data_IF_061333722429
#
_entry.id   IF_061333722429
#
_cell.length_a   1.000
_cell.length_b   1.000
_cell.length_c   1.000
_cell.angle_alpha   90.00
_cell.angle_beta   90.00
_cell.angle_gamma   90.00
#
_symmetry.space_group_name_H-M   'P 1'
#
loop_
_entity.id
_entity.type
_entity.pdbx_description
1 polymer ?
#
# COMPACT_ATOMS: atom_id res chain seq x y z
N UNK A 1 -8.06 -20.63 12.79
CA UNK A 1 -8.79 -19.65 12.70
C UNK A 1 -9.85 -20.08 13.83
N UNK A 2 -10.01 -19.07 14.85
CA UNK A 2 -11.00 -19.32 16.63
C UNK A 2 -12.69 -19.69 15.76
N UNK A 3 -12.90 -20.45 16.66
CA UNK A 3 -14.55 -20.76 15.88
C UNK A 3 -15.38 -19.43 16.26
N UNK A 4 -15.47 -18.31 16.75
CA UNK A 4 -16.07 -17.59 17.09
C UNK A 4 -15.83 -16.43 15.88
N UNK A 5 -14.25 -16.51 15.45
CA UNK A 5 -13.94 -15.69 14.02
C UNK A 5 -14.30 -16.43 12.77
N UNK A 6 -14.70 -17.16 12.51
CA UNK A 6 -15.30 -18.69 11.71
C UNK A 6 -17.21 -18.32 11.50
N UNK A 7 -17.67 -17.57 12.55
CA UNK A 7 -19.23 -17.92 13.14
C UNK A 7 -19.85 -16.35 12.58
N UNK A 8 -18.78 -15.23 13.08
CA UNK A 8 -19.00 -13.82 12.59
C UNK A 8 -18.69 -13.55 10.93
N UNK A 9 -17.68 -14.34 10.55
CA UNK A 9 -17.24 -14.21 9.05
C UNK A 9 -18.48 -14.78 8.25
N UNK A 10 -18.96 -16.17 8.89
CA UNK A 10 -20.32 -16.98 7.91
C UNK A 10 -22.10 -15.64 8.16
N UNK A 11 -21.97 -15.02 9.36
CA UNK A 11 -22.80 -14.50 9.64
C UNK A 11 -22.77 -12.75 8.25
N UNK A 12 -21.64 -12.22 8.47
CA UNK A 12 -21.36 -11.26 7.32
C UNK A 12 -21.55 -11.62 5.71
N UNK A 13 -20.60 -12.86 5.71
CA UNK A 13 -21.34 -13.58 4.21
C UNK A 13 -22.76 -13.53 3.97
N UNK A 14 -23.63 -14.29 5.04
CA UNK A 14 -25.21 -14.67 4.91
C UNK A 14 -25.85 -13.22 4.88
N UNK A 15 -25.44 -12.23 5.24
CA UNK A 15 -25.81 -10.83 5.06
C UNK A 15 -26.04 -9.94 3.84
N UNK A 16 -24.44 -10.80 2.75
CA UNK A 16 -24.84 -10.25 1.62
C UNK A 16 -24.85 -11.50 0.79
N UNK A 17 -26.26 -12.87 1.08
CA UNK A 17 -26.51 -13.71 0.32
C UNK A 17 -25.39 -15.18 0.02
N UNK A 18 -23.98 -14.51 0.49
CA UNK A 18 -23.33 -15.82 0.18
C UNK A 18 -22.75 -16.52 1.72
N UNK A 19 -22.80 -17.94 0.78
CA UNK A 19 -21.83 -18.39 1.79
C UNK A 19 -20.43 -18.29 1.96
N UNK A 20 -19.49 -18.76 3.18
CA UNK A 20 -17.79 -18.76 3.42
C UNK A 20 -17.45 -19.41 1.49
N UNK A 21 -17.78 -20.29 1.63
CA UNK A 21 -17.01 -21.22 0.47
C UNK A 21 -17.44 -20.27 -0.88
N UNK A 22 -18.24 -19.61 -1.15
CA UNK A 22 -18.51 -18.63 -2.19
C UNK A 22 -17.93 -17.55 -2.51
N UNK A 23 -17.60 -16.90 -0.95
CA UNK A 23 -16.51 -15.53 -0.52
C UNK A 23 -15.00 -16.33 -1.11
N UNK A 24 -15.20 -17.21 -0.80
CA UNK A 24 -13.46 -17.71 -0.88
C UNK A 24 -12.93 -17.73 -2.15
N UNK A 25 -14.04 -18.61 -2.97
CA UNK A 25 -13.77 -18.51 -4.57
C UNK A 25 -13.87 -17.30 -5.03
N UNK A 26 -14.54 -16.46 -4.57
CA UNK A 26 -15.09 -14.91 -5.32
C UNK A 26 -13.16 -14.35 -5.11
N UNK A 27 -13.14 -14.69 -3.95
CA UNK A 27 -11.31 -14.04 -3.26
C UNK A 27 -9.87 -14.74 -4.29
N UNK A 28 -10.03 -16.26 -5.03
CA UNK A 28 -9.72 -16.38 -5.23
C UNK A 28 -9.29 -16.09 -7.27
N UNK A 29 -10.75 -15.81 -7.60
CA UNK A 29 -10.53 -15.18 -8.32
C UNK A 29 -10.07 -13.90 -8.80
N UNK A 30 -10.38 -13.31 -7.69
CA UNK A 30 -9.88 -11.74 -7.70
C UNK A 30 -8.36 -11.36 -7.93
N UNK A 31 -7.35 -12.75 -6.88
CA UNK A 31 -5.87 -12.86 -7.06
C UNK A 31 -5.91 -13.46 -8.61
N UNK A 32 -6.58 -13.80 -9.21
CA UNK A 32 -5.74 -14.77 -10.74
C UNK A 32 -6.54 -13.18 -11.55
N UNK A 33 -7.20 -12.29 -11.51
CA UNK A 33 -7.94 -11.48 -12.09
C UNK A 33 -6.46 -10.10 -11.77
N UNK A 34 -6.60 -9.87 -10.68
CA UNK A 34 -5.88 -8.46 -10.20
C UNK A 34 -4.12 -8.96 -10.20
N UNK A 35 -3.83 -10.11 -10.48
CA UNK A 35 -2.31 -10.36 -10.15
C UNK A 35 -2.05 -10.17 -8.62
N UNK A 36 -2.55 -10.11 -7.81
CA UNK A 36 -2.08 -9.11 -6.29
C UNK A 36 -3.49 -10.00 -5.51
N UNK A 37 -2.83 -9.66 -4.13
CA UNK A 37 -3.41 -9.89 -2.94
C UNK A 37 -4.51 -9.02 -2.52
N UNK A 38 -5.93 -9.59 -2.77
CA UNK A 38 -7.66 -8.32 -2.30
C UNK A 38 -7.48 -8.33 -0.81
N UNK A 39 -6.24 -8.20 -0.30
CA UNK A 39 -6.19 -8.30 1.07
C UNK A 39 -5.80 -6.14 1.54
N UNK A 40 -6.16 -5.23 2.65
CA UNK A 40 -5.67 -4.18 2.65
C UNK A 40 -4.85 -4.46 4.26
N UNK A 41 -3.63 -4.74 3.35
CA UNK A 41 -2.55 -4.84 4.38
C UNK A 41 -1.80 -3.86 5.19
N UNK A 42 -2.77 -2.57 5.41
CA UNK A 42 -2.65 -1.25 5.86
C UNK A 42 -2.22 -1.98 7.48
N UNK A 43 -1.12 -0.95 8.04
CA UNK A 43 -1.16 -0.44 9.78
C UNK A 43 -1.67 0.61 9.40
N UNK A 44 -2.53 1.15 10.18
CA UNK A 44 -3.71 2.50 10.16
C UNK A 44 -2.98 3.44 10.05
N UNK A 45 -1.92 4.09 10.35
CA UNK A 45 -0.41 4.66 9.99
C UNK A 45 0.41 4.18 9.36
N UNK A 46 1.04 5.37 8.16
CA UNK A 46 2.21 4.98 7.62
C UNK A 46 3.23 4.93 8.71
N UNK A 47 4.63 4.54 8.52
CA UNK A 47 5.81 3.80 9.35
C UNK A 47 6.15 5.76 9.62
N UNK A 48 6.09 6.01 10.96
CA UNK A 48 6.96 7.73 11.09
C UNK A 48 8.16 7.70 10.08
N UNK A 49 8.35 6.87 9.98
CA UNK A 49 9.73 7.51 8.84
C UNK A 49 9.30 7.99 7.16
N UNK A 50 8.17 7.31 6.80
CA UNK A 50 7.48 7.39 5.32
C UNK A 50 6.40 9.26 6.24
N UNK A 51 6.12 9.39 6.97
CA UNK A 51 5.10 10.68 7.40
C UNK A 51 6.35 11.61 7.10
N UNK A 52 7.55 11.84 8.04
CA UNK A 52 8.49 12.36 8.14
C UNK A 52 8.76 12.54 6.46
N UNK A 53 9.19 11.46 5.95
CA UNK A 53 9.96 11.56 4.45
C UNK A 53 8.75 12.84 3.70
N UNK A 54 7.54 12.69 3.58
CA UNK A 54 6.37 13.31 2.74
C UNK A 54 6.46 14.56 3.67
N UNK A 55 6.94 15.02 4.54
CA UNK A 55 6.59 16.23 5.11
C UNK A 55 8.29 17.06 5.11
N UNK A 56 9.30 16.29 5.07
CA UNK A 56 10.18 16.96 4.08
C UNK A 56 10.33 16.92 2.84
N UNK A 57 9.76 16.51 1.98
CA UNK A 57 9.39 16.49 0.54
C UNK A 57 8.47 17.49 0.50
N UNK A 58 7.34 17.77 0.84
CA UNK A 58 7.00 19.16 1.05
C UNK A 58 7.78 20.54 1.15
N UNK A 59 8.49 20.44 2.45
CA UNK A 59 9.96 21.27 2.97
C UNK A 59 10.76 21.80 1.09
N UNK A 60 10.83 20.65 0.83
CA UNK A 60 11.96 20.38 -0.42
C UNK A 60 11.51 21.18 -1.84
N UNK A 61 9.85 20.98 -1.68
CA UNK A 61 9.16 21.51 -2.75
C UNK A 61 9.03 23.19 -2.27
N UNK A 62 8.26 23.56 -1.12
CA UNK A 62 8.08 24.58 -1.01
C UNK A 62 9.90 25.83 -1.10
N UNK A 63 11.30 25.00 -0.96
CA UNK A 63 11.99 25.52 -0.57
C UNK A 63 12.59 25.86 -2.41
N UNK A 64 11.96 24.98 -3.23
CA UNK A 64 12.42 24.90 -4.76
C UNK A 64 13.47 24.60 -4.55
N UNK A 65 14.23 23.88 -3.72
CA UNK A 65 15.77 23.64 -3.65
C UNK A 65 15.88 22.09 -4.22
N UNK A 66 15.03 21.30 -4.68
CA UNK A 66 15.22 20.23 -5.45
C UNK A 66 14.29 20.15 -6.84
N UNK A 67 14.89 20.78 -7.73
CA UNK A 67 14.29 21.32 -9.09
C UNK A 67 15.12 20.38 -9.90
N UNK A 68 14.80 19.83 -11.17
CA UNK A 68 15.51 19.34 -12.23
C UNK A 68 14.99 19.90 -13.38
N UNK A 69 15.50 20.06 -14.43
CA UNK A 69 15.25 20.73 -15.54
C UNK A 69 14.81 19.34 -16.94
N UNK A 70 15.47 18.27 -16.44
CA UNK A 70 15.13 17.13 -16.82
C UNK A 70 15.53 15.40 -16.35
N UNK A 71 14.92 14.45 -16.83
CA UNK A 71 14.99 13.18 -16.03
C UNK A 71 16.50 13.06 -15.49
N UNK A 72 17.31 12.99 -16.83
CA UNK A 72 18.83 12.39 -16.57
C UNK A 72 19.66 13.61 -15.78
N UNK A 73 19.54 14.90 -15.18
CA UNK A 73 19.76 15.55 -13.94
C UNK A 73 19.46 15.17 -12.77
N UNK A 74 18.05 14.76 -12.81
CA UNK A 74 17.39 14.08 -11.51
C UNK A 74 18.41 12.62 -11.54
N UNK A 75 18.23 11.80 -12.21
CA UNK A 75 18.83 10.62 -12.10
C UNK A 75 20.32 11.00 -11.51
N UNK A 76 21.49 11.47 -12.37
CA UNK A 76 22.04 11.84 -11.64
C UNK A 76 22.78 12.64 -10.20
N UNK A 77 21.67 13.13 -9.78
CA UNK A 77 21.92 13.41 -8.56
C UNK A 77 21.19 12.40 -7.31
N UNK A 78 20.63 11.72 -7.79
CA UNK A 78 20.48 10.51 -7.28
C UNK A 78 21.40 9.81 -6.94
N UNK A 79 22.01 9.21 -8.06
CA UNK A 79 23.11 8.66 -7.91
C UNK A 79 24.44 9.06 -7.40
N UNK A 80 24.73 11.04 -7.32
CA UNK A 80 25.71 11.06 -6.53
C UNK A 80 25.07 11.23 -5.31
N UNK A 81 24.11 11.51 -4.79
CA UNK A 81 23.60 11.25 -3.32
C UNK A 81 24.19 10.04 -2.20
N UNK A 82 24.62 8.94 -3.65
CA UNK A 82 24.51 7.17 -2.98
C UNK A 82 26.18 7.34 -2.59
N UNK A 83 26.99 8.62 -2.92
CA UNK A 83 28.34 8.36 -2.63
C UNK A 83 29.24 9.22 -1.38
N UNK A 84 28.04 9.77 -0.84
CA UNK A 84 28.46 10.70 0.40
C UNK A 84 27.80 10.21 1.70
N UNK A 85 27.72 8.87 1.74
CA UNK A 85 26.89 8.06 2.91
C UNK A 85 28.21 7.14 3.38
#
# INVERSE_FOLDING_TARGET
MSTHTKEQAANIAEDFGLDLSSVTRAFYRQIVREHGIPLNLFYPDAPQETVEALDEARTIVSKKSARFDNANEMFESLDSSHVEQ
#
